data_IF_927174568931
#
_entry.id   IF_927174568931
#
_cell.length_a   1.000
_cell.length_b   1.000
_cell.length_c   1.000
_cell.angle_alpha   90.00
_cell.angle_beta   90.00
_cell.angle_gamma   90.00
#
_symmetry.space_group_name_H-M   'P 1'
#
loop_
_entity.id
_entity.type
_entity.pdbx_description
1 polymer ?
#
# COMPACT_ATOMS: atom_id res chain seq x y z
N UNK A 1 -0.71 -32.18 18.68
CA UNK A 1 -0.31 -31.17 17.40
C UNK A 1 1.18 -31.66 17.48
N UNK A 2 2.57 -32.63 16.93
CA UNK A 2 3.66 -32.61 17.50
C UNK A 2 4.28 -31.72 16.23
N UNK A 3 5.03 -30.43 17.03
CA UNK A 3 5.80 -29.88 16.43
C UNK A 3 7.03 -30.47 15.58
N UNK A 4 7.19 -30.92 14.43
CA UNK A 4 8.18 -31.31 13.79
C UNK A 4 9.35 -30.55 14.09
N UNK A 5 10.30 -31.37 14.34
CA UNK A 5 11.95 -30.85 14.80
C UNK A 5 12.39 -29.90 13.32
N UNK A 6 12.75 -29.14 13.48
CA UNK A 6 13.42 -28.41 12.22
C UNK A 6 14.75 -28.94 11.70
N UNK A 7 15.02 -29.71 11.08
CA UNK A 7 16.61 -29.80 11.09
C UNK A 7 17.61 -28.95 10.26
N UNK A 8 18.54 -28.50 11.22
CA UNK A 8 18.82 -26.86 10.69
C UNK A 8 19.96 -27.85 9.79
N UNK A 9 19.75 -27.43 8.21
CA UNK A 9 20.64 -27.67 7.24
C UNK A 9 21.92 -26.48 7.29
N UNK A 10 23.04 -26.97 7.80
CA UNK A 10 24.27 -25.77 7.83
C UNK A 10 25.06 -26.95 6.21
N UNK A 11 25.03 -25.25 5.50
CA UNK A 11 25.97 -25.34 4.21
C UNK A 11 27.22 -25.01 4.83
N UNK A 12 27.87 -25.84 4.55
CA UNK A 12 29.14 -25.51 4.82
C UNK A 12 30.62 -25.01 4.02
N UNK A 13 29.80 -24.44 2.90
CA UNK A 13 30.67 -23.71 1.84
C UNK A 13 30.33 -22.52 2.25
N UNK A 14 31.62 -21.45 3.32
CA UNK A 14 31.98 -20.25 3.25
C UNK A 14 32.27 -19.77 2.02
N UNK A 15 31.12 -18.73 1.51
CA UNK A 15 31.69 -17.76 0.39
C UNK A 15 32.47 -16.75 0.82
N UNK A 16 33.40 -16.42 -0.13
CA UNK A 16 34.26 -15.34 0.40
C UNK A 16 33.05 -13.65 0.16
N UNK A 17 33.12 -13.59 1.62
CA UNK A 17 31.82 -12.67 2.18
C UNK A 17 30.32 -13.27 2.65
N UNK A 18 30.62 -14.25 3.44
CA UNK A 18 29.44 -14.97 3.89
C UNK A 18 29.62 -14.29 5.31
N UNK A 19 28.47 -13.56 5.95
CA UNK A 19 28.09 -13.95 7.01
C UNK A 19 28.73 -12.74 8.11
N UNK A 20 28.80 -11.57 8.08
CA UNK A 20 28.50 -10.47 8.81
C UNK A 20 27.68 -9.89 9.07
N UNK A 21 26.06 -9.82 8.88
CA UNK A 21 24.94 -9.08 8.84
C UNK A 21 25.15 -8.50 9.84
N UNK A 22 25.88 -8.37 11.03
CA UNK A 22 25.97 -7.30 12.33
C UNK A 22 27.24 -6.22 12.08
N UNK A 23 27.98 -6.01 10.79
CA UNK A 23 29.03 -5.44 10.36
C UNK A 23 28.70 -4.20 9.43
N UNK A 24 27.60 -4.12 8.95
CA UNK A 24 26.83 -3.64 7.93
C UNK A 24 26.36 -2.03 8.72
N UNK A 25 25.79 -2.65 10.26
CA UNK A 25 25.71 -1.54 11.27
C UNK A 25 26.70 -1.07 11.76
N UNK A 26 26.68 -0.04 12.41
CA UNK A 26 27.75 0.34 13.45
C UNK A 26 28.08 -0.27 14.38
N UNK A 27 29.18 -0.56 14.92
CA UNK A 27 29.38 -1.41 16.11
C UNK A 27 28.54 -1.21 17.57
N UNK A 28 28.59 0.33 17.72
CA UNK A 28 27.89 0.37 18.75
C UNK A 28 26.63 0.42 19.02
N UNK A 29 25.47 -0.82 17.97
CA UNK A 29 24.01 -0.64 18.11
C UNK A 29 23.46 0.68 18.20
N UNK A 30 23.57 1.94 18.09
CA UNK A 30 22.84 3.15 18.26
C UNK A 30 22.08 3.35 16.86
N UNK A 31 22.20 3.16 15.85
CA UNK A 31 21.69 3.33 14.83
C UNK A 31 21.42 1.78 13.98
N UNK A 32 20.40 1.94 13.50
CA UNK A 32 19.98 0.80 12.32
C UNK A 32 19.91 1.10 10.95
N UNK A 33 21.18 1.95 10.84
CA UNK A 33 21.10 2.39 9.18
C UNK A 33 22.80 1.73 8.89
N UNK A 34 22.91 1.30 7.66
CA UNK A 34 23.73 0.87 7.11
C UNK A 34 24.92 1.92 6.88
N UNK A 35 26.09 1.45 7.21
CA UNK A 35 27.56 2.24 7.12
C UNK A 35 27.79 1.73 5.68
N UNK A 36 27.62 0.99 4.76
CA UNK A 36 27.90 0.93 3.70
C UNK A 36 27.25 -0.50 3.02
N UNK A 37 26.67 -0.45 1.67
CA UNK A 37 26.08 -1.67 1.25
C UNK A 37 26.69 -2.71 1.10
N UNK A 38 26.02 -4.05 1.11
CA UNK A 38 26.67 -5.27 1.31
C UNK A 38 26.87 -5.89 0.24
N UNK A 39 28.40 -6.27 0.10
CA UNK A 39 29.01 -6.89 -0.76
C UNK A 39 29.08 -8.11 -1.07
N UNK A 40 28.38 -8.68 -2.25
CA UNK A 40 27.57 -9.70 -2.96
C UNK A 40 28.19 -10.79 -3.67
N UNK A 41 29.60 -10.27 -3.63
CA UNK A 41 30.70 -10.53 -4.90
C UNK A 41 30.39 -9.53 -6.11
N UNK A 42 30.95 -9.71 -7.60
CA UNK A 42 31.08 -8.97 -8.25
C UNK A 42 29.54 -9.33 -9.30
N UNK A 43 29.28 -10.24 -9.81
CA UNK A 43 28.66 -10.58 -10.24
C UNK A 43 27.30 -10.15 -9.68
N UNK A 44 26.62 -10.38 -8.25
CA UNK A 44 25.33 -9.88 -7.69
C UNK A 44 25.68 -8.55 -7.29
N UNK A 45 27.00 -7.68 -7.04
CA UNK A 45 26.65 -6.79 -6.75
C UNK A 45 26.75 -5.32 -7.93
N UNK A 46 27.20 -5.81 -9.04
CA UNK A 46 26.68 -5.09 -10.30
C UNK A 46 25.21 -5.08 -10.28
N UNK A 47 24.59 -6.37 -10.29
CA UNK A 47 23.01 -6.41 -10.74
C UNK A 47 22.37 -5.85 -9.14
N UNK A 48 22.84 -5.48 -8.68
CA UNK A 48 21.98 -4.61 -7.48
C UNK A 48 22.57 -3.10 -7.71
N UNK A 49 23.50 -2.65 -8.03
CA UNK A 49 23.80 -1.45 -8.02
C UNK A 49 22.79 -0.83 -9.34
N UNK A 50 22.76 -1.87 -10.37
CA UNK A 50 22.32 -1.51 -11.77
C UNK A 50 20.44 -1.15 -11.74
N UNK A 51 19.90 -2.08 -10.30
CA UNK A 51 18.63 -2.25 -9.99
C UNK A 51 18.59 -0.97 -9.03
N UNK A 52 19.77 -0.31 -7.84
CA UNK A 52 19.74 0.66 -7.46
C UNK A 52 20.02 1.86 -8.39
N UNK A 53 20.33 2.09 -9.77
CA UNK A 53 20.59 2.96 -10.33
C UNK A 53 18.98 3.12 -11.21
N UNK A 54 18.37 2.16 -11.61
CA UNK A 54 16.91 2.14 -12.29
C UNK A 54 15.75 2.68 -10.65
N UNK A 55 15.50 2.47 -9.54
CA UNK A 55 15.04 2.83 -8.81
C UNK A 55 15.18 4.81 -8.66
N UNK A 56 16.53 4.92 -8.22
CA UNK A 56 16.97 6.50 -8.04
C UNK A 56 16.56 6.86 -10.00
N UNK A 57 16.39 6.38 -11.02
CA UNK A 57 15.89 7.07 -12.27
C UNK A 57 14.00 7.32 -11.96
N UNK A 58 13.69 6.05 -11.41
CA UNK A 58 12.24 6.67 -10.83
C UNK A 58 11.79 7.63 -9.90
N UNK A 59 12.78 8.38 -8.74
CA UNK A 59 12.86 8.51 -7.87
C UNK A 59 12.64 10.24 -8.24
N UNK A 60 13.93 10.30 -9.33
CA UNK A 60 14.61 11.40 -10.20
C UNK A 60 12.53 11.84 -11.34
N UNK A 61 12.49 11.19 -12.02
CA UNK A 61 10.96 11.42 -12.61
C UNK A 61 10.16 11.23 -11.96
N UNK A 62 10.28 10.77 -10.55
CA UNK A 62 8.74 11.21 -9.63
C UNK A 62 8.79 12.76 -9.02
N UNK A 63 10.19 13.18 -8.81
CA UNK A 63 10.58 14.56 -8.50
C UNK A 63 10.37 16.02 -9.32
N UNK A 64 11.02 15.87 -10.64
CA UNK A 64 10.87 16.07 -11.77
C UNK A 64 9.83 17.17 -11.65
N UNK A 65 8.87 16.78 -11.51
CA UNK A 65 7.58 17.57 -11.58
C UNK A 65 6.64 18.19 -10.50
N UNK A 66 7.03 19.86 -11.06
CA UNK A 66 6.88 21.19 -10.33
C UNK A 66 6.03 20.82 -8.82
N UNK A 67 4.48 19.94 -9.08
CA UNK A 67 3.74 19.73 -8.29
C UNK A 67 4.28 18.73 -7.22
N UNK A 68 4.83 17.45 -7.38
CA UNK A 68 5.52 16.99 -6.71
C UNK A 68 6.80 17.49 -5.94
N UNK A 69 7.32 18.04 -6.60
CA UNK A 69 8.18 19.43 -5.07
C UNK A 69 7.38 20.07 -4.37
N UNK A 70 6.04 20.52 -4.95
CA UNK A 70 4.97 21.14 -4.12
C UNK A 70 4.45 20.13 -3.03
N UNK A 71 4.55 19.02 -3.30
CA UNK A 71 3.87 17.88 -2.58
C UNK A 71 4.83 17.87 -1.25
N UNK A 72 6.48 17.67 -1.91
CA UNK A 72 6.96 17.15 -1.01
C UNK A 72 7.21 17.98 0.72
N UNK A 73 6.74 20.03 0.17
CA UNK A 73 6.84 20.76 1.42
C UNK A 73 5.09 20.99 1.77
N UNK A 74 4.40 20.34 1.47
CA UNK A 74 2.86 20.70 1.83
C UNK A 74 2.66 19.27 2.45
N UNK A 75 3.27 18.39 2.38
CA UNK A 75 2.95 17.39 2.84
C UNK A 75 4.03 16.30 4.07
N UNK A 76 3.95 16.29 5.20
CA UNK A 76 4.45 15.56 5.90
C UNK A 76 4.90 14.41 5.84
N UNK A 77 4.64 13.60 5.64
CA UNK A 77 4.31 12.12 5.60
C UNK A 77 5.42 11.83 3.89
N UNK A 78 5.85 12.66 3.34
CA UNK A 78 6.92 12.77 1.60
C UNK A 78 8.35 12.27 1.97
N UNK A 79 8.17 13.08 3.33
CA UNK A 79 9.80 13.11 3.70
C UNK A 79 10.08 11.47 3.94
N UNK A 80 9.45 10.90 4.55
CA UNK A 80 9.55 9.25 4.77
C UNK A 80 10.04 8.59 3.21
N UNK A 81 9.64 9.14 2.32
CA UNK A 81 10.16 8.24 0.62
C UNK A 81 11.28 8.75 0.50
N UNK A 82 12.50 9.66 1.06
CA UNK A 82 13.67 9.76 1.50
C UNK A 82 14.47 9.01 1.60
N UNK A 83 13.52 7.77 1.98
CA UNK A 83 14.07 6.28 2.90
C UNK A 83 14.00 4.98 1.86
N UNK A 84 13.49 5.11 0.50
CA UNK A 84 12.97 4.11 -0.38
C UNK A 84 14.07 3.18 -0.32
N UNK A 85 15.58 4.23 -0.93
CA UNK A 85 16.59 2.78 -1.59
C UNK A 85 17.19 2.82 -0.26
N UNK A 86 16.98 3.21 1.02
CA UNK A 86 17.50 2.02 2.68
C UNK A 86 16.44 0.58 2.62
N UNK A 87 15.37 1.13 2.37
CA UNK A 87 14.15 0.21 2.40
C UNK A 87 14.52 -1.14 1.23
N UNK A 88 14.74 -0.58 0.43
CA UNK A 88 15.16 -1.81 -0.56
C UNK A 88 16.45 -2.88 -0.25
N UNK A 89 17.82 -1.74 0.78
CA UNK A 89 18.96 -2.87 1.05
C UNK A 89 17.82 -3.46 2.29
N UNK A 90 17.50 -2.76 3.11
CA UNK A 90 16.96 -3.85 3.99
C UNK A 90 16.53 -5.46 3.16
N UNK A 91 15.48 -5.13 2.46
CA UNK A 91 14.60 -6.19 1.87
C UNK A 91 15.61 -7.38 0.97
N UNK A 92 16.62 -6.63 0.50
CA UNK A 92 17.98 -7.53 -0.28
C UNK A 92 19.07 -8.31 0.36
N UNK A 93 18.97 -7.53 2.04
CA UNK A 93 20.09 -7.85 3.05
C UNK A 93 20.27 -9.63 2.86
N UNK A 94 21.46 -9.96 2.53
CA UNK A 94 21.72 -11.18 3.01
C UNK A 94 21.39 -12.16 1.64
N UNK A 95 20.75 -11.74 0.64
CA UNK A 95 19.84 -12.03 -0.31
C UNK A 95 21.20 -12.33 -2.20
N UNK A 96 21.14 -13.28 -2.73
CA UNK A 96 22.01 -13.62 -3.65
C UNK A 96 21.91 -14.40 -4.95
N UNK A 97 22.26 -14.41 -5.79
CA UNK A 97 21.62 -15.57 -6.53
C UNK A 97 20.21 -14.86 -7.17
N UNK A 98 19.22 -15.69 -7.14
CA UNK A 98 18.39 -15.87 -7.95
C UNK A 98 16.92 -15.31 -7.04
N UNK A 99 17.11 -15.53 -5.68
CA UNK A 99 16.11 -14.96 -4.01
C UNK A 99 16.63 -13.61 -4.80
N UNK A 100 17.91 -13.00 -5.09
CA UNK A 100 18.12 -11.19 -5.03
C UNK A 100 17.54 -10.87 -6.00
N UNK A 101 17.36 -11.75 -7.42
CA UNK A 101 16.24 -11.17 -8.65
C UNK A 101 14.41 -11.09 -8.37
N UNK A 102 14.09 -12.04 -7.73
CA UNK A 102 13.40 -12.41 -7.64
C UNK A 102 12.65 -10.79 -6.66
N UNK A 103 13.04 -10.60 -5.79
CA UNK A 103 13.22 -9.83 -4.87
C UNK A 103 13.09 -8.05 -4.95
N UNK A 104 14.20 -7.96 -6.27
CA UNK A 104 14.38 -6.81 -7.03
C UNK A 104 13.40 -7.02 -7.97
N UNK A 105 12.55 -7.95 -8.76
CA UNK A 105 11.60 -7.59 -9.43
C UNK A 105 10.07 -7.65 -8.95
N UNK A 106 9.94 -7.92 -7.58
CA UNK A 106 8.75 -7.98 -7.07
C UNK A 106 8.68 -5.95 -6.29
N UNK A 107 9.69 -5.83 -5.70
CA UNK A 107 10.11 -4.77 -5.05
C UNK A 107 9.46 -3.42 -5.97
N UNK A 108 10.36 -3.93 -6.98
CA UNK A 108 10.43 -2.44 -8.43
C UNK A 108 9.15 -2.03 -8.96
N UNK A 109 8.30 -3.42 -9.29
CA UNK A 109 6.80 -3.61 -9.09
C UNK A 109 6.13 -2.66 -7.94
N UNK A 110 6.20 -2.91 -6.65
CA UNK A 110 5.82 -1.82 -6.01
C UNK A 110 5.95 -0.38 -5.64
N UNK A 111 7.45 -0.55 -5.64
CA UNK A 111 7.90 1.05 -6.27
C UNK A 111 6.95 1.80 -7.30
N UNK A 112 7.04 1.28 -8.40
CA UNK A 112 6.55 1.77 -9.25
C UNK A 112 5.32 2.05 -9.64
N UNK A 113 4.63 0.99 -9.12
CA UNK A 113 3.03 0.95 -8.20
C UNK A 113 2.79 2.47 -7.26
N UNK A 114 3.32 2.60 -6.35
CA UNK A 114 3.41 3.53 -5.16
C UNK A 114 4.00 5.28 -6.13
N UNK A 115 4.76 4.99 -6.84
CA UNK A 115 5.19 6.40 -7.48
C UNK A 115 4.07 6.86 -8.54
N UNK A 116 3.39 5.85 -8.90
CA UNK A 116 2.04 6.18 -9.88
C UNK A 116 0.87 6.59 -9.30
N UNK A 117 0.55 5.91 -8.00
CA UNK A 117 -0.51 6.74 -7.22
C UNK A 117 -0.54 7.45 -6.41
N UNK A 118 1.09 8.06 -6.66
CA UNK A 118 1.28 9.45 -5.95
C UNK A 118 1.08 10.26 -6.97
N UNK A 119 1.76 10.34 -7.81
CA UNK A 119 1.62 10.74 -9.03
C UNK A 119 0.06 11.29 -9.41
N UNK A 120 -0.46 10.36 -9.75
CA UNK A 120 -2.04 10.60 -9.73
C UNK A 120 -2.81 11.58 -8.20
N UNK A 121 -1.97 11.01 -7.39
CA UNK A 121 -2.94 11.90 -5.79
C UNK A 121 -2.45 13.57 -6.36
N UNK A 122 -1.38 13.46 -6.56
CA UNK A 122 -0.62 15.07 -6.71
C UNK A 122 -1.15 15.60 -8.08
N UNK A 123 -2.00 15.11 -8.81
CA UNK A 123 -2.34 15.62 -10.19
C UNK A 123 -3.80 16.00 -9.41
N UNK A 124 -4.68 15.49 -8.80
CA UNK A 124 -6.04 16.07 -8.96
C UNK A 124 -6.08 16.54 -7.65
N UNK A 125 -4.89 16.66 -6.85
CA UNK A 125 -4.79 17.67 -5.34
C UNK A 125 -5.01 18.96 -4.92
N UNK A 126 -6.05 19.67 -4.94
CA UNK A 126 -6.65 20.89 -5.25
C UNK A 126 -5.27 21.90 -4.54
N UNK A 127 -4.61 21.34 -3.86
CA UNK A 127 -3.62 21.94 -3.23
C UNK A 127 -2.31 21.61 -3.93
N UNK A 128 -1.78 20.87 -4.99
CA UNK A 128 -0.53 21.01 -5.47
C UNK A 128 -0.75 20.87 -6.82
N UNK A 129 -0.99 20.09 -7.84
CA UNK A 129 -1.61 19.56 -8.97
C UNK A 129 -3.16 20.65 -9.61
N UNK A 130 -3.87 20.62 -8.97
CA UNK A 130 -4.79 21.07 -9.29
C UNK A 130 -5.73 21.05 -10.55
N UNK A 131 -5.73 19.30 -11.03
CA UNK A 131 -6.39 18.89 -11.80
C UNK A 131 -7.80 18.62 -12.19
N UNK A 132 -8.57 19.58 -11.91
CA UNK A 132 -10.12 19.25 -11.87
C UNK A 132 -10.86 18.45 -12.66
N UNK A 133 -10.05 18.35 -14.01
CA UNK A 133 -10.92 17.56 -14.71
C UNK A 133 -10.42 15.65 -14.19
N UNK A 134 -8.99 15.82 -14.19
CA UNK A 134 -8.70 14.65 -13.50
C UNK A 134 -9.38 14.36 -12.10
N UNK A 135 -9.37 15.41 -11.37
CA UNK A 135 -9.78 14.89 -10.29
C UNK A 135 -11.82 14.51 -9.80
N UNK A 136 -12.53 14.57 -11.14
CA UNK A 136 -13.94 14.60 -11.46
C UNK A 136 -14.02 12.87 -11.94
N UNK A 137 -12.49 12.47 -12.93
CA UNK A 137 -13.02 11.11 -12.81
C UNK A 137 -12.33 9.89 -11.54
N UNK A 138 -12.24 10.61 -10.48
CA UNK A 138 -11.28 10.38 -9.56
C UNK A 138 -12.31 9.77 -8.18
N UNK A 139 -12.41 8.85 -7.41
CA UNK A 139 -13.55 7.90 -6.66
C UNK A 139 -11.74 8.34 -5.56
N UNK A 140 -12.45 8.92 -4.74
CA UNK A 140 -11.28 7.93 -3.25
C UNK A 140 -11.62 6.74 -2.84
N UNK A 141 -11.13 6.16 -2.26
CA UNK A 141 -11.31 4.39 -1.92
C UNK A 141 -10.57 4.45 -0.78
N UNK A 142 -10.94 3.79 0.33
CA UNK A 142 -10.67 3.63 1.61
C UNK A 142 -10.08 2.10 1.09
N UNK A 143 -8.49 1.98 1.14
CA UNK A 143 -7.44 0.96 1.17
C UNK A 143 -7.82 -0.38 1.85
N UNK A 144 -8.96 -0.27 2.63
CA UNK A 144 -9.44 -1.73 3.99
C UNK A 144 -10.37 -2.12 2.61
N UNK A 145 -11.21 -1.20 1.19
CA UNK A 145 -11.77 -1.89 0.40
C UNK A 145 -11.52 -2.55 -0.45
N UNK A 146 -11.93 -3.99 -0.89
CA UNK A 146 -11.92 -4.35 -2.09
C UNK A 146 -12.25 -4.16 -3.22
N UNK A 147 -11.17 -3.05 -3.88
CA UNK A 147 -11.70 -2.31 -4.97
C UNK A 147 -12.91 -2.91 -6.04
N UNK A 148 -13.47 -4.26 -6.05
CA UNK A 148 -14.34 -4.94 -6.78
C UNK A 148 -15.26 -4.01 -7.02
N UNK A 149 -15.95 -2.93 -5.76
CA UNK A 149 -16.85 -1.63 -6.16
C UNK A 149 -16.24 -1.33 -7.41
N UNK A 150 -14.90 -1.19 -7.79
CA UNK A 150 -14.49 0.01 -9.20
C UNK A 150 -14.38 -0.87 -10.07
N UNK A 151 -14.45 -1.98 -10.18
CA UNK A 151 -13.92 -2.83 -11.09
C UNK A 151 -15.24 -2.51 -12.80
N UNK A 152 -15.94 -2.43 -12.41
CA UNK A 152 -17.18 -2.49 -13.92
C UNK A 152 -17.19 -1.32 -14.15
N UNK A 153 -15.88 -0.06 -13.83
CA UNK A 153 -15.52 1.37 -14.51
C UNK A 153 -14.41 1.99 -15.00
N UNK A 154 -14.29 2.52 -16.50
CA UNK A 154 -13.49 1.57 -17.05
C UNK A 154 -12.33 3.41 -16.70
N UNK A 155 -13.17 4.24 -17.28
CA UNK A 155 -12.29 5.60 -17.07
C UNK A 155 -12.36 6.21 -15.82
N UNK A 156 -13.07 6.11 -14.61
CA UNK A 156 -12.85 6.54 -13.37
C UNK A 156 -11.90 5.78 -12.62
N UNK A 157 -10.96 6.55 -12.18
CA UNK A 157 -9.98 6.26 -10.96
C UNK A 157 -10.41 5.50 -9.17
N UNK A 158 -9.71 4.70 -8.80
CA UNK A 158 -9.76 4.88 -7.64
C UNK A 158 -8.54 5.45 -7.31
N UNK A 159 -8.73 6.37 -6.68
CA UNK A 159 -7.64 6.12 -5.51
C UNK A 159 -7.82 5.88 -4.44
N UNK A 160 -6.53 5.14 -3.44
CA UNK A 160 -6.12 5.15 -2.11
C UNK A 160 -5.13 6.11 -1.59
N UNK A 161 -5.58 7.36 -0.81
CA UNK A 161 -4.20 8.00 -0.77
C UNK A 161 -3.92 7.22 0.62
N UNK A 162 -4.81 6.47 1.11
CA UNK A 162 -4.16 6.17 2.75
C UNK A 162 -2.50 5.30 2.38
N UNK A 163 -2.63 4.35 1.46
CA UNK A 163 -1.65 3.77 1.14
C UNK A 163 0.10 4.07 1.02
N UNK A 164 0.12 5.32 0.03
CA UNK A 164 1.35 6.03 0.05
C UNK A 164 1.42 6.87 1.47
N UNK A 165 0.18 7.94 1.71
CA UNK A 165 0.41 8.48 3.18
C UNK A 165 0.73 8.03 4.53
N UNK A 166 0.41 6.65 4.30
CA UNK A 166 0.46 5.97 6.12
C UNK A 166 0.99 4.72 5.61
N UNK A 167 0.70 3.61 5.03
CA UNK A 167 0.69 2.10 4.98
C UNK A 167 2.33 2.11 4.55
N UNK A 168 2.75 2.59 2.82
CA UNK A 168 3.92 2.19 2.50
C UNK A 168 5.19 3.90 3.85
N UNK A 169 4.69 4.60 4.05
CA UNK A 169 5.01 5.28 4.95
C UNK A 169 6.24 4.53 5.78
N UNK A 170 4.97 3.88 6.56
CA UNK A 170 5.36 2.85 7.70
C UNK A 170 6.42 1.76 7.51
N UNK A 171 6.39 1.53 6.31
CA UNK A 171 7.54 0.56 5.57
C UNK A 171 8.69 1.21 5.39
N UNK A 172 9.22 2.44 5.19
CA UNK A 172 10.11 2.90 5.21
C UNK A 172 10.71 3.85 6.65
N UNK A 173 10.04 4.06 7.27
CA UNK A 173 10.18 4.08 8.53
C UNK A 173 9.16 4.00 9.69
N UNK A 174 9.55 3.39 10.67
CA UNK A 174 9.01 2.89 12.01
C UNK A 174 7.96 3.99 12.68
N UNK A 175 8.46 4.79 12.42
CA UNK A 175 8.17 6.76 13.19
C UNK A 175 7.28 7.05 12.07
N UNK A 176 6.78 7.10 10.87
CA UNK A 176 6.33 7.98 10.35
C UNK A 176 4.75 8.35 10.43
N UNK A 177 3.92 7.37 11.07
CA UNK A 177 2.68 7.58 12.10
C UNK A 177 2.94 8.56 13.58
N UNK A 178 3.79 8.30 13.88
CA UNK A 178 3.57 8.70 15.72
C UNK A 178 2.98 10.39 15.65
N UNK A 179 3.37 11.04 14.83
CA UNK A 179 2.81 12.60 15.18
C UNK A 179 1.24 12.51 14.69
N UNK A 180 0.76 11.58 13.52
CA UNK A 180 -0.01 12.07 13.71
C UNK A 180 -0.92 11.15 14.59
N UNK A 181 -0.64 9.58 14.97
CA UNK A 181 -1.32 9.26 16.81
C UNK A 181 -1.30 10.55 17.72
N UNK A 182 -0.75 11.21 17.93
CA UNK A 182 -0.04 12.03 18.70
C UNK A 182 -1.36 13.14 18.36
N UNK A 183 -1.42 14.07 17.29
CA UNK A 183 -2.59 14.54 16.68
C UNK A 183 -3.95 13.92 17.43
N UNK A 184 -4.14 12.89 17.26
CA UNK A 184 -5.50 12.19 17.02
C UNK A 184 -5.74 11.82 18.90
N UNK A 185 -5.06 11.52 19.52
CA UNK A 185 -5.30 12.01 20.72
C UNK A 185 -5.15 12.83 21.39
N UNK A 186 -4.30 14.16 21.30
CA UNK A 186 -4.76 15.75 21.60
C UNK A 186 -6.17 15.54 21.08
N UNK A 187 -6.75 15.80 20.50
CA UNK A 187 -8.17 15.64 19.36
C UNK A 187 -9.25 15.04 20.24
N UNK A 188 -8.56 14.14 20.88
CA UNK A 188 -9.22 13.58 21.93
C UNK A 188 -10.05 11.90 21.53
N UNK A 189 -9.02 11.23 20.51
CA UNK A 189 -9.54 9.72 20.41
C UNK A 189 -8.56 9.34 21.52
N UNK A 190 -9.19 8.16 21.64
CA UNK A 190 -8.36 7.00 23.46
C UNK A 190 -7.52 6.57 22.55
N UNK A 191 -6.41 6.77 23.41
CA UNK A 191 -5.20 5.57 22.70
C UNK A 191 -4.91 3.92 23.14
N UNK A 192 -6.48 3.67 23.09
CA UNK A 192 -6.66 2.10 22.63
C UNK A 192 -7.44 1.98 21.70
N UNK A 193 -7.12 2.87 20.93
CA UNK A 193 -7.37 2.44 19.09
C UNK A 193 -6.26 1.85 18.57
N UNK A 194 -6.11 1.17 17.58
CA UNK A 194 -5.64 0.73 16.68
C UNK A 194 -5.04 1.89 16.11
N UNK A 195 -3.49 1.71 15.94
CA UNK A 195 -2.66 2.96 15.30
C UNK A 195 -2.89 3.21 13.91
N UNK A 196 -3.45 2.02 13.15
CA UNK A 196 -3.86 2.05 11.66
C UNK A 196 -5.08 3.24 11.64
N UNK A 197 -6.31 3.10 12.13
CA UNK A 197 -7.59 3.92 12.12
C UNK A 197 -7.04 5.16 12.54
N UNK A 198 -6.57 4.94 13.64
CA UNK A 198 -6.06 6.27 14.66
C UNK A 198 -4.88 7.19 13.95
N UNK A 199 -3.99 6.79 13.30
CA UNK A 199 -3.29 7.63 12.17
C UNK A 199 -4.10 8.28 11.02
N UNK A 200 -4.78 7.53 10.26
CA UNK A 200 -5.39 7.59 9.25
C UNK A 200 -6.53 9.23 9.75
N UNK A 201 -7.58 8.64 10.86
CA UNK A 201 -8.40 10.15 11.38
C UNK A 201 -7.04 11.15 12.07
N UNK A 202 -6.10 11.13 12.04
CA UNK A 202 -5.17 11.71 12.69
C UNK A 202 -4.36 12.60 11.25
N UNK A 203 -3.95 11.79 10.59
CA UNK A 203 -3.70 12.81 8.75
C UNK A 203 -4.78 13.38 8.79
N UNK A 204 -6.08 12.88 8.52
CA UNK A 204 -7.28 13.61 8.60
C UNK A 204 -7.50 14.96 8.82
N UNK A 205 -7.15 14.81 10.09
CA UNK A 205 -7.50 16.00 11.51
C UNK A 205 -6.55 17.44 11.32
N UNK A 206 -4.97 16.48 10.84
CA UNK A 206 -3.85 17.50 11.08
C UNK A 206 -3.71 18.19 9.52
N UNK A 207 -4.96 17.87 8.81
CA UNK A 207 -5.17 18.44 7.29
C UNK A 207 -4.22 18.02 6.35
N UNK A 208 -3.58 16.65 6.40
CA UNK A 208 -2.05 16.37 5.83
C UNK A 208 -2.38 15.36 4.66
N UNK A 209 -3.93 15.00 4.42
CA UNK A 209 -4.31 14.27 3.41
C UNK A 209 -4.81 15.22 2.02
N UNK A 210 -4.22 14.19 1.13
CA UNK A 210 -4.55 15.02 0.04
C UNK A 210 -6.29 15.37 -0.55
N UNK A 211 -7.11 16.47 -1.09
CA UNK A 211 -7.31 16.53 -1.19
C UNK A 211 -8.00 16.60 -2.62
N UNK A 212 -8.89 15.04 -2.95
CA UNK A 212 -9.39 15.03 -4.54
C UNK A 212 -10.55 14.45 -4.93
N UNK A 213 -10.65 14.06 -6.00
CA UNK A 213 -12.17 13.35 -6.46
C UNK A 213 -13.15 13.96 -6.18
N UNK A 214 -14.34 13.02 -6.97
CA UNK A 214 -15.69 13.77 -7.11
C UNK A 214 -16.66 13.22 -5.79
N UNK A 215 -16.45 11.85 -5.20
CA UNK A 215 -17.15 11.52 -4.47
C UNK A 215 -15.36 9.96 -3.42
N UNK A 216 -16.12 9.86 -2.52
CA UNK A 216 -15.42 8.83 -1.81
C UNK A 216 -16.26 7.58 -1.31
N UNK A 217 -15.66 6.41 -0.96
CA UNK A 217 -16.45 5.18 -0.70
C UNK A 217 -15.35 4.49 0.39
N UNK A 218 -16.11 4.70 1.47
CA UNK A 218 -15.29 3.85 2.82
C UNK A 218 -16.05 2.82 3.15
N UNK A 219 -15.27 1.95 3.95
CA UNK A 219 -16.00 0.50 4.31
C UNK A 219 -15.61 0.16 5.40
N UNK A 220 -16.31 -1.04 6.11
CA UNK A 220 -15.92 -1.65 7.72
C UNK A 220 -15.61 -2.87 7.24
N UNK A 221 -14.68 -3.48 6.60
CA UNK A 221 -14.21 -4.76 6.08
C UNK A 221 -13.39 -5.33 6.88
N UNK A 222 -12.78 -4.03 7.29
CA UNK A 222 -11.22 -4.36 8.49
C UNK A 222 -12.08 -4.78 9.71
N UNK A 223 -12.54 -3.52 10.92
CA UNK A 223 -12.99 -3.63 11.74
C UNK A 223 -13.76 -2.13 12.33
N UNK A 224 -14.45 -2.43 13.28
CA UNK A 224 -14.85 -0.88 14.16
C UNK A 224 -14.13 -0.05 14.22
N UNK A 225 -13.01 -0.20 14.71
CA UNK A 225 -12.26 0.90 14.49
C UNK A 225 -12.10 2.25 12.93
N UNK A 226 -11.93 1.15 12.21
CA UNK A 226 -11.68 1.84 10.75
C UNK A 226 -13.28 2.31 10.27
N UNK A 227 -14.47 1.67 11.13
CA UNK A 227 -15.59 2.60 10.54
C UNK A 227 -16.06 3.69 11.53
N UNK A 228 -15.64 3.53 12.65
CA UNK A 228 -15.49 4.47 13.31
C UNK A 228 -14.42 6.10 12.96
N UNK A 229 -13.04 5.50 12.82
CA UNK A 229 -12.02 6.16 11.94
C UNK A 229 -12.58 7.39 10.97
N UNK A 230 -13.46 6.31 9.66
CA UNK A 230 -13.91 6.70 8.52
C UNK A 230 -15.05 7.91 8.88
N UNK A 231 -15.85 8.19 9.79
CA UNK A 231 -16.77 8.75 10.64
C UNK A 231 -16.19 10.13 10.65
N UNK A 232 -14.82 10.59 10.96
CA UNK A 232 -13.96 11.53 11.26
C UNK A 232 -13.78 12.16 10.08
N UNK A 233 -13.12 11.16 9.29
CA UNK A 233 -12.58 11.87 7.95
C UNK A 233 -13.74 11.73 7.03
N UNK A 234 -14.52 11.47 6.87
CA UNK A 234 -16.07 11.43 5.66
C UNK A 234 -16.39 13.02 6.61
N UNK A 235 -16.82 13.18 7.92
CA UNK A 235 -16.99 14.75 8.52
C UNK A 235 -16.20 15.80 7.35
N UNK A 236 -14.86 15.73 7.39
CA UNK A 236 -14.18 16.73 6.84
C UNK A 236 -14.17 16.31 4.89
N UNK A 237 -14.48 15.39 4.48
CA UNK A 237 -14.47 15.44 3.01
C UNK A 237 -15.55 15.90 3.12
N UNK A 238 -16.70 15.87 3.70
CA UNK A 238 -18.40 16.37 3.10
C UNK A 238 -18.36 17.59 3.51
N UNK A 239 -18.08 18.34 4.81
CA UNK A 239 -18.15 19.50 5.29
C UNK A 239 -17.29 20.39 4.52
N UNK A 240 -16.19 20.33 4.61
CA UNK A 240 -14.97 21.20 4.45
C UNK A 240 -14.63 21.01 2.88
N UNK A 241 -14.59 20.01 2.47
CA UNK A 241 -14.03 19.64 0.84
C UNK A 241 -15.41 19.43 -0.47
N UNK A 242 -16.54 19.50 0.05
CA UNK A 242 -17.87 19.22 -0.65
C UNK A 242 -17.30 17.87 -1.14
N UNK A 243 -16.85 16.96 -0.60
CA UNK A 243 -16.49 15.49 -1.46
C UNK A 243 -18.03 14.80 -0.81
N UNK A 244 -18.96 14.08 -1.42
CA UNK A 244 -19.91 12.92 -0.64
C UNK A 244 -19.05 11.72 -0.46
N UNK A 245 -19.93 11.24 0.49
CA UNK A 245 -18.87 9.85 0.91
C UNK A 245 -20.08 9.00 0.92
N UNK A 246 -19.96 7.88 0.83
CA UNK A 246 -20.79 6.76 0.92
C UNK A 246 -20.02 5.85 1.73
N UNK A 247 -20.42 4.99 2.45
CA UNK A 247 -20.09 4.02 3.35
C UNK A 247 -20.74 2.51 3.73
N UNK A 248 -19.91 1.94 2.60
CA UNK A 248 -19.84 0.85 1.99
C UNK A 248 -20.13 -0.40 3.19
N UNK A 249 -21.10 -0.90 3.83
CA UNK A 249 -20.99 -2.12 4.86
C UNK A 249 -20.64 -3.82 4.37
N UNK A 250 -19.77 -4.35 4.70
CA UNK A 250 -18.79 -5.64 4.85
C UNK A 250 -19.73 -6.47 5.69
N UNK A 251 -21.07 -6.93 5.54
CA UNK A 251 -21.82 -7.94 6.07
C UNK A 251 -21.49 -8.97 7.29
N UNK A 252 -20.74 -8.90 8.70
CA UNK A 252 -20.79 -10.04 9.14
C UNK A 252 -20.81 -11.63 8.87
N UNK A 253 -22.16 -11.45 9.24
CA UNK A 253 -22.93 -12.81 8.87
C UNK A 253 -23.41 -13.41 7.16
N UNK A 254 -22.05 -12.92 6.74
CA UNK A 254 -21.72 -13.32 5.13
C UNK A 254 -22.38 -14.36 4.80
N UNK A 255 -22.69 -15.57 5.12
CA UNK A 255 -23.52 -16.99 5.13
C UNK A 255 -25.23 -16.64 4.95
N UNK A 256 -25.64 -16.04 5.74
CA UNK A 256 -27.15 -15.77 5.65
C UNK A 256 -27.91 -15.18 4.33
N UNK A 257 -29.00 -15.94 3.54
CA UNK A 257 -29.47 -15.61 2.55
C UNK A 257 -29.70 -14.05 2.77
N UNK A 258 -30.32 -13.64 4.00
CA UNK A 258 -31.23 -12.32 3.56
C UNK A 258 -29.78 -11.20 3.99
N UNK A 259 -28.97 -11.79 3.97
CA UNK A 259 -27.89 -10.90 4.51
C UNK A 259 -26.85 -11.07 2.93
N UNK A 260 -27.13 -12.09 2.19
CA UNK A 260 -26.46 -11.89 0.82
C UNK A 260 -27.40 -10.81 -0.15
N UNK A 261 -28.76 -11.17 -0.04
CA UNK A 261 -29.64 -9.82 -0.75
C UNK A 261 -29.25 -8.14 -0.50
N UNK A 262 -28.87 -8.19 1.58
CA UNK A 262 -28.15 -7.25 1.84
C UNK A 262 -27.38 -6.42 0.60
N UNK A 263 -26.04 -6.94 0.66
CA UNK A 263 -24.67 -7.25 0.70
C UNK A 263 -24.95 -6.66 -1.04
N UNK A 264 -25.58 -7.37 -1.72
CA UNK A 264 -25.69 -7.46 -3.36
C UNK A 264 -27.06 -6.09 -3.11
N UNK A 265 -27.46 -5.34 -2.66
CA UNK A 265 -28.13 -3.90 -2.58
C UNK A 265 -27.23 -3.15 -2.29
N UNK A 266 -26.34 -2.73 -1.42
CA UNK A 266 -25.49 -2.36 -0.85
C UNK A 266 -24.45 -2.28 -1.82
N UNK A 267 -23.48 -2.99 -2.40
CA UNK A 267 -23.09 -2.76 -3.72
C UNK A 267 -23.89 -1.87 -4.89
N UNK A 268 -24.96 -2.34 -5.18
CA UNK A 268 -25.64 -1.50 -6.13
C UNK A 268 -25.88 0.09 -5.76
N UNK A 269 -25.95 0.29 -4.54
CA UNK A 269 -26.46 1.70 -4.09
C UNK A 269 -24.55 2.11 -4.09
N UNK A 270 -24.05 1.75 -3.94
CA UNK A 270 -22.63 2.27 -3.66
C UNK A 270 -22.13 2.35 -5.41
N UNK A 271 -22.30 1.49 -6.29
CA UNK A 271 -22.01 1.64 -8.28
C UNK A 271 -23.16 2.67 -8.65
N UNK A 272 -24.30 3.06 -8.12
CA UNK A 272 -25.35 3.93 -8.38
C UNK A 272 -24.59 5.36 -7.70
N UNK A 273 -24.13 5.18 -6.83
CA UNK A 273 -23.81 6.83 -6.14
C UNK A 273 -22.57 6.87 -6.94
N UNK A 274 -21.40 6.05 -7.16
CA UNK A 274 -20.32 6.35 -7.94
C UNK A 274 -20.51 6.91 -9.50
N UNK A 275 -22.03 6.29 -10.45
CA UNK A 275 -22.06 6.68 -11.63
C UNK A 275 -22.87 8.42 -11.54
N UNK A 276 -23.59 8.35 -10.74
CA UNK A 276 -23.82 9.98 -10.06
C UNK A 276 -23.22 10.97 -9.95
N UNK A 277 -21.85 10.61 -9.71
CA UNK A 277 -20.78 11.76 -9.61
C UNK A 277 -19.46 11.34 -10.25
N UNK A 278 -19.48 10.68 -10.77
CA UNK A 278 -18.54 10.10 -11.76
C UNK A 278 -18.44 10.50 -13.00
N UNK A 279 -19.64 9.98 -13.25
CA UNK A 279 -20.86 10.45 -14.74
C UNK A 279 -20.27 9.16 -15.61
N UNK A 280 -19.75 8.10 -15.50
CA UNK A 280 -19.83 6.98 -16.04
C UNK A 280 -20.47 5.81 -15.45
N UNK A 281 -21.12 4.97 -16.24
CA UNK A 281 -21.77 3.87 -16.30
C UNK A 281 -21.09 2.49 -16.02
N UNK A 282 -22.00 1.53 -15.38
CA UNK A 282 -21.23 0.73 -15.07
C UNK A 282 -20.86 -0.68 -16.35
N UNK A 283 -20.11 -1.19 -16.16
CA UNK A 283 -20.02 -2.37 -17.35
C UNK A 283 -19.70 -3.45 -16.54
N UNK A 284 -21.11 -4.42 -16.86
CA UNK A 284 -20.87 -5.32 -16.66
C UNK A 284 -20.40 -6.46 -17.19
N UNK A 285 -19.58 -6.21 -18.51
CA UNK A 285 -18.20 -7.26 -19.60
C UNK A 285 -17.05 -7.13 -18.80
N UNK A 286 -17.08 -5.71 -18.13
CA UNK A 286 -15.52 -5.18 -17.94
C UNK A 286 -15.24 -5.75 -16.32
N UNK A 287 -17.01 -5.48 -15.50
CA UNK A 287 -16.40 -6.60 -13.86
C UNK A 287 -16.19 -8.15 -14.11
N UNK A 288 -17.10 -8.39 -14.88
CA UNK A 288 -16.53 -10.05 -15.38
C UNK A 288 -15.39 -10.60 -15.66
N UNK A 289 -14.34 -9.26 -17.25
CA UNK A 289 -13.41 -9.34 -17.05
C UNK A 289 -12.42 -9.21 -16.02
N UNK A 290 -12.49 -8.27 -15.25
CA UNK A 290 -11.80 -7.93 -14.20
C UNK A 290 -12.19 -9.20 -12.98
N UNK A 291 -13.07 -9.64 -12.54
CA UNK A 291 -13.58 -10.91 -12.17
C UNK A 291 -12.30 -11.73 -12.49
N UNK A 292 -12.80 -11.96 -13.83
CA UNK A 292 -11.63 -13.60 -14.39
C UNK A 292 -10.32 -13.22 -13.69
N UNK A 293 -9.62 -11.95 -14.12
CA UNK A 293 -8.18 -12.02 -13.76
C UNK A 293 -7.62 -12.03 -12.40
N UNK A 294 -8.72 -11.61 -11.20
CA UNK A 294 -8.81 -11.61 -9.78
C UNK A 294 -8.60 -13.11 -9.39
N UNK A 295 -9.53 -14.11 -10.32
CA UNK A 295 -9.94 -15.33 -9.92
C UNK A 295 -8.44 -16.16 -10.41
N UNK A 296 -7.91 -15.96 -11.43
CA UNK A 296 -6.50 -16.18 -12.31
C UNK A 296 -5.26 -15.94 -10.85
N UNK A 297 -5.50 -14.49 -10.48
CA UNK A 297 -4.50 -14.05 -10.03
C UNK A 297 -4.46 -14.61 -8.34
N UNK A 298 -5.50 -15.39 -8.04
CA UNK A 298 -5.58 -15.95 -6.77
C UNK A 298 -5.50 -17.40 -6.62
N UNK A 299 -5.80 -17.59 -8.10
CA UNK A 299 -5.02 -19.44 -7.82
C UNK A 299 -3.81 -19.64 -8.22
N UNK A 300 -2.88 -18.46 -9.19
CA UNK A 300 -1.65 -18.32 -9.07
C UNK A 300 -1.23 -18.16 -7.40
N UNK A 301 -1.38 -17.65 -6.72
CA UNK A 301 -1.23 -17.49 -5.28
C UNK A 301 -1.61 -18.70 -4.93
N UNK A 302 -2.58 -19.68 -4.95
CA UNK A 302 -2.76 -20.78 -4.27
C UNK A 302 -1.78 -21.83 -4.68
N UNK A 303 -1.57 -21.68 -5.45
CA UNK A 303 -0.23 -22.89 -5.96
C UNK A 303 1.10 -22.57 -5.38
N UNK A 304 1.42 -21.02 -5.77
CA UNK A 304 2.22 -20.52 -4.49
C UNK A 304 2.28 -20.85 -3.35
N UNK A 305 1.59 -20.53 -2.74
CA UNK A 305 1.27 -21.13 -1.34
C UNK A 305 1.50 -22.68 -1.18
N UNK A 306 1.07 -23.73 -1.99
CA UNK A 306 0.91 -24.91 -2.03
C UNK A 306 2.33 -25.87 -2.11
N UNK A 307 2.68 -24.59 -3.08
CA UNK A 307 4.64 -24.78 -3.60
C UNK A 307 5.28 -24.65 -2.17
N UNK A 308 5.27 -23.34 -1.52
CA UNK A 308 5.67 -23.07 -0.17
C UNK A 308 5.33 -24.35 0.94
N UNK A 309 4.39 -24.78 1.08
CA UNK A 309 4.15 -25.83 1.73
C UNK A 309 4.69 -27.12 2.04
N UNK A 310 6.20 -27.26 1.98
CA UNK A 310 6.94 -28.34 2.29
C UNK A 310 7.57 -27.79 3.33
N UNK A 311 8.69 -28.73 3.75
CA UNK A 311 9.69 -28.82 5.25
C UNK A 311 11.11 -27.49 4.28
N UNK A 312 10.66 -27.42 3.30
CA UNK A 312 11.88 -26.06 2.83
C UNK A 312 11.23 -24.92 1.36
N UNK A 313 10.39 -24.55 2.31
CA UNK A 313 9.89 -23.36 1.53
C UNK A 313 10.75 -22.40 0.77
N UNK A 314 10.62 -22.24 -0.60
CA UNK A 314 11.38 -21.73 -1.48
C UNK A 314 11.14 -19.86 -1.06
N UNK A 315 10.20 -19.56 -0.86
CA UNK A 315 10.10 -17.98 -0.33
C UNK A 315 9.86 -18.08 1.19
N UNK A 316 10.66 -17.16 1.62
CA UNK A 316 10.38 -16.77 3.60
C UNK A 316 10.78 -15.44 3.09
N UNK A 317 10.17 -15.25 4.38
CA UNK A 317 10.62 -13.72 4.66
C UNK A 317 9.72 -12.78 4.89
N UNK A 318 10.25 -11.03 4.67
CA UNK A 318 9.16 -10.01 4.33
C UNK A 318 8.43 -10.18 2.75
N UNK A 319 9.05 -10.59 2.13
CA UNK A 319 8.78 -10.59 0.50
C UNK A 319 7.41 -11.06 0.51
N UNK A 320 6.93 -12.04 1.35
CA UNK A 320 5.78 -13.30 1.43
C UNK A 320 4.96 -12.25 1.78
N UNK A 321 5.20 -11.46 3.06
CA UNK A 321 4.31 -10.07 3.63
C UNK A 321 3.84 -9.42 2.90
N UNK A 322 4.93 -8.94 2.36
CA UNK A 322 4.60 -7.73 1.61
C UNK A 322 3.89 -8.15 -0.09
N UNK A 323 3.83 -9.06 -0.64
CA UNK A 323 3.10 -9.45 -1.69
C UNK A 323 1.74 -9.69 -1.21
N UNK A 324 1.61 -10.34 -0.17
CA UNK A 324 0.26 -10.64 0.25
C UNK A 324 -0.66 -9.10 0.30
N UNK A 325 0.19 -8.17 1.74
CA UNK A 325 -0.04 -6.43 1.78
C UNK A 325 -0.62 -5.67 0.25
N UNK A 326 0.20 -6.01 -0.70
CA UNK A 326 0.05 -5.21 -1.55
C UNK A 326 -0.90 -5.85 -2.79
N UNK A 327 -1.23 -7.17 -2.57
CA UNK A 327 -1.50 -8.23 -4.16
C UNK A 327 -3.04 -7.19 -4.10
N UNK A 328 -3.81 -6.78 -3.36
CA UNK A 328 -5.08 -6.32 -3.43
C UNK A 328 -4.89 -5.01 -4.29
N UNK A 329 -4.02 -4.02 -3.88
CA UNK A 329 -3.93 -2.63 -4.60
C UNK A 329 -3.20 -2.90 -6.45
N UNK A 330 -2.67 -4.07 -6.33
CA UNK A 330 -2.19 -4.17 -8.13
C UNK A 330 -2.90 -5.17 -8.82
N UNK A 331 -3.71 -5.82 -8.09
CA UNK A 331 -4.49 -7.17 -9.04
C UNK A 331 -6.06 -6.74 -8.91
N UNK A 332 -6.46 -5.94 -8.63
CA UNK A 332 -7.96 -5.45 -8.52
C UNK A 332 -7.92 -3.80 -9.09
N UNK A 333 -7.15 -3.02 -9.85
CA UNK A 333 -7.53 -2.37 -10.44
C UNK A 333 -7.62 -2.11 -12.23
#
# INVERSE_FOLDING_TARGET
>A
MAFKTVKKVTNPKKKKGDQTLGKLYPTNGKTKVFVRREWRGVKDTLYDYSRWLYIMSILARFISKPRNIKAMFRYRWMANYLAVPYMMDKFTLGLRDEPLRITHTAMNFVIYDVAKTMDNIFKGDRRTGNDEEFSKTCVLTDENAMTAFMMGFKDTTAILREVPTMFVANLLTQNSTTHYLDVAQEFGLPGDVCPMPEAEAGISIDDDFAVLGCCAVQVNTTCDGSLMGNGVIAHRLEREYGIPTFQLTAPLRHKEQDVQEYAANDMKEAVKFIEEHAHEKWDWKRYFESASRVNDATKHRAFWLDNNSTDYPQFVGSVFSLYNDTNYMGNCG
#
